data_IF_082720414746
#
_entry.id   IF_082720414746
#
_cell.length_a   1.000
_cell.length_b   1.000
_cell.length_c   1.000
_cell.angle_alpha   90.00
_cell.angle_beta   90.00
_cell.angle_gamma   90.00
#
_symmetry.space_group_name_H-M   'P 1'
#
loop_
_entity.id
_entity.type
_entity.pdbx_description
1 polymer ?
#
# COMPACT_ATOMS: atom_id res chain seq x y z
N UNK A 1 0.48 13.91 5.79
CA UNK A 1 0.53 12.36 6.12
C UNK A 1 -1.23 12.07 6.66
N UNK A 2 -1.49 11.44 5.96
CA UNK A 2 -3.18 10.96 5.73
C UNK A 2 -3.35 9.16 6.21
N UNK A 3 -3.84 8.79 6.75
CA UNK A 3 -4.21 7.43 7.83
C UNK A 3 -5.05 6.96 6.34
N UNK A 4 -4.55 6.10 6.07
CA UNK A 4 -5.50 4.93 4.67
C UNK A 4 -6.85 4.18 5.69
N UNK A 5 -7.80 4.47 5.29
CA UNK A 5 -8.91 2.60 5.97
C UNK A 5 -8.29 1.40 4.95
N UNK A 6 -8.92 0.52 5.16
CA UNK A 6 -9.30 -0.72 4.61
C UNK A 6 -9.37 -0.54 2.79
N UNK A 7 -10.80 0.72 3.16
CA UNK A 7 -11.46 0.98 1.78
C UNK A 7 -10.30 1.52 0.82
N UNK A 8 -9.29 2.60 1.00
CA UNK A 8 -8.57 3.36 0.79
C UNK A 8 -7.42 1.92 -0.20
N UNK A 9 -6.75 1.27 1.60
CA UNK A 9 -6.08 -0.02 0.23
C UNK A 9 -6.61 -0.60 -0.49
N UNK A 10 -7.70 -1.12 -0.90
CA UNK A 10 -8.37 -1.46 -1.60
C UNK A 10 -8.42 -1.55 -3.04
N UNK A 11 -9.31 0.31 -2.98
CA UNK A 11 -9.03 1.12 -3.94
C UNK A 11 -7.60 1.34 -4.75
N UNK A 12 -6.18 1.36 -4.03
CA UNK A 12 -5.21 1.51 -4.29
C UNK A 12 -4.24 0.14 -4.83
N UNK A 13 -5.39 -1.28 -4.93
CA UNK A 13 -5.27 -2.24 -4.99
C UNK A 13 -5.59 -2.42 -6.61
N UNK A 14 -6.40 -2.03 -6.94
CA UNK A 14 -7.80 -2.23 -7.68
C UNK A 14 -7.18 -0.45 -8.89
N UNK A 15 -7.19 -0.04 -8.44
CA UNK A 15 -6.01 0.95 -9.38
C UNK A 15 -4.77 0.41 -9.82
N UNK A 16 -3.83 -0.21 -8.94
CA UNK A 16 -2.77 -0.79 -9.26
C UNK A 16 -2.70 -1.92 -10.47
N UNK A 17 -3.53 -2.44 -9.99
CA UNK A 17 -4.34 -3.61 -11.44
C UNK A 17 -4.55 -3.03 -12.59
N UNK A 18 -5.09 -1.42 -13.06
CA UNK A 18 -5.52 -1.28 -13.73
C UNK A 18 -4.27 -0.57 -14.80
N UNK A 19 -3.32 -0.10 -13.66
CA UNK A 19 -2.25 1.07 -14.34
C UNK A 19 -1.27 -0.32 -14.54
N UNK A 20 -0.34 -1.26 -13.78
CA UNK A 20 0.33 -1.94 -13.91
C UNK A 20 0.26 -2.77 -15.47
N UNK A 21 -0.48 -2.82 -16.19
CA UNK A 21 0.08 -3.25 -17.68
C UNK A 21 0.15 -4.94 -17.69
N UNK A 22 -0.25 -5.42 -16.59
CA UNK A 22 0.00 -7.14 -17.12
C UNK A 22 1.17 -7.08 -15.51
N UNK A 23 1.72 -6.50 -15.48
CA UNK A 23 2.93 -6.67 -13.96
C UNK A 23 2.47 -6.49 -12.80
N UNK A 24 3.24 -6.28 -11.42
CA UNK A 24 2.69 -5.71 -10.52
C UNK A 24 2.47 -6.92 -9.03
N UNK A 25 2.03 -7.87 -9.48
CA UNK A 25 1.48 -8.91 -9.14
C UNK A 25 0.26 -9.61 -9.00
N UNK A 26 -0.09 -10.33 -8.66
CA UNK A 26 -2.01 -10.27 -8.82
C UNK A 26 -2.48 -9.76 -7.45
N UNK A 27 -3.81 -8.89 -7.58
CA UNK A 27 -4.71 -8.62 -6.93
C UNK A 27 -5.28 -8.81 -5.37
N UNK A 28 -5.52 -10.12 -5.56
CA UNK A 28 -5.59 -11.63 -4.71
C UNK A 28 -4.86 -11.34 -3.68
N UNK A 29 -3.43 -11.14 -4.16
CA UNK A 29 -2.15 -11.69 -3.26
C UNK A 29 -1.76 -10.16 -2.19
N UNK A 30 -1.98 -8.76 -3.13
CA UNK A 30 -1.98 -7.49 -2.69
C UNK A 30 -3.61 -7.49 -1.60
N UNK A 31 -4.63 -8.03 -1.66
CA UNK A 31 -5.90 -7.81 -1.02
C UNK A 31 -5.26 -8.53 0.24
N UNK A 32 -4.97 -10.03 0.30
CA UNK A 32 -4.38 -11.11 1.27
C UNK A 32 -3.16 -10.12 2.25
N UNK A 33 -2.08 -9.95 1.92
CA UNK A 33 -0.82 -8.91 2.52
C UNK A 33 -2.17 -7.63 3.22
N UNK A 34 -2.48 -6.93 2.59
CA UNK A 34 -3.32 -5.99 3.28
C UNK A 34 -4.41 -6.08 4.58
N UNK A 35 -4.86 -7.32 4.31
CA UNK A 35 -6.11 -7.89 5.88
C UNK A 35 -4.46 -7.89 6.69
N UNK A 36 -3.51 -9.48 6.18
CA UNK A 36 -2.85 -9.67 7.60
C UNK A 36 -2.29 -8.37 7.98
N UNK A 37 -1.69 -7.35 7.22
CA UNK A 37 -1.63 -5.76 8.12
C UNK A 37 -2.34 -5.48 9.38
N UNK A 38 -3.44 -5.66 8.79
CA UNK A 38 -4.82 -4.95 9.64
C UNK A 38 -4.91 -5.23 11.12
N UNK A 39 -5.14 -7.30 10.34
CA UNK A 39 -5.33 -8.02 11.38
C UNK A 39 -4.34 -8.12 12.43
N UNK A 40 -3.11 -7.70 11.90
CA UNK A 40 -1.49 -7.27 12.95
C UNK A 40 -1.98 -6.21 13.61
N UNK A 41 -2.96 -4.83 13.48
CA UNK A 41 -2.86 -3.88 14.32
C UNK A 41 -2.26 -3.27 13.71
N UNK A 42 -1.46 -3.46 12.48
CA UNK A 42 -0.61 -2.06 11.60
C UNK A 42 -1.52 -1.20 11.03
N UNK A 43 -1.11 0.17 10.47
CA UNK A 43 -1.91 1.18 10.25
C UNK A 43 -0.91 1.46 8.58
N UNK A 44 -1.71 2.20 8.01
CA UNK A 44 -0.95 2.68 6.47
C UNK A 44 -0.96 4.17 6.53
N UNK A 45 -0.13 4.61 6.33
CA UNK A 45 0.14 5.98 6.00
C UNK A 45 0.30 6.52 4.90
N UNK A 46 -0.20 7.81 4.12
CA UNK A 46 0.40 7.82 3.01
C UNK A 46 0.96 9.57 3.41
N UNK A 47 2.08 9.80 3.01
CA UNK A 47 3.35 10.69 3.05
C UNK A 47 3.44 11.04 1.62
N UNK A 48 4.13 12.57 1.89
CA UNK A 48 4.71 13.17 1.12
C UNK A 48 6.02 12.76 1.09
N UNK A 49 6.88 12.51 -0.01
CA UNK A 49 8.53 12.43 0.49
C UNK A 49 9.26 13.42 1.21
N UNK A 50 9.05 14.50 1.04
CA UNK A 50 9.40 15.63 2.07
C UNK A 50 9.09 15.65 3.45
N UNK A 51 7.62 14.67 3.32
CA UNK A 51 7.68 14.79 4.81
C UNK A 51 8.67 13.46 5.89
N UNK A 52 9.30 12.58 5.05
CA UNK A 52 10.15 11.64 5.22
C UNK A 52 11.56 11.98 5.67
N UNK A 53 12.34 11.58 6.74
CA UNK A 53 13.67 11.56 6.64
C UNK A 53 14.34 10.69 5.31
N UNK A 54 15.60 11.15 4.87
CA UNK A 54 15.77 10.47 4.22
C UNK A 54 16.17 8.64 4.45
N UNK A 55 16.90 8.63 5.06
CA UNK A 55 17.44 7.30 6.23
C UNK A 55 15.86 6.19 6.54
N UNK A 56 14.87 6.85 6.82
CA UNK A 56 13.71 6.31 6.93
C UNK A 56 13.03 5.58 5.53
N UNK A 57 13.61 5.71 4.31
CA UNK A 57 12.52 5.24 3.90
C UNK A 57 13.60 3.87 3.04
N UNK A 58 12.65 3.13 2.71
CA UNK A 58 13.05 1.78 2.34
C UNK A 58 11.62 1.45 0.64
N UNK A 59 12.67 0.84 -0.29
CA UNK A 59 11.94 0.33 -1.53
C UNK A 59 12.63 -1.38 -1.34
N UNK A 60 11.09 -2.01 -1.72
CA UNK A 60 11.68 -3.59 -1.39
C UNK A 60 10.99 -3.70 -2.97
N UNK A 61 11.53 -4.26 -4.37
CA UNK A 61 10.70 -4.61 -5.36
C UNK A 61 11.10 -6.29 -5.48
#
# INVERSE_FOLDING_TARGET
MKTLTKQDMLDYVTGATILGCGGGGGAEGGIRMINEAFDGGYEFKLADLSELPDDDILCIV
#
